data_IF_753191451350
#
_entry.id   IF_753191451350
#
_cell.length_a   1.000
_cell.length_b   1.000
_cell.length_c   1.000
_cell.angle_alpha   90.00
_cell.angle_beta   90.00
_cell.angle_gamma   90.00
#
_symmetry.space_group_name_H-M   'P 1'
#
loop_
_entity.id
_entity.type
_entity.pdbx_description
1 polymer ?
#
# COMPACT_ATOMS: atom_id res chain seq x y z
N UNK A 1 23.41 4.25 55.09
CA UNK A 1 22.15 4.75 54.11
C UNK A 1 21.64 3.64 53.28
N UNK A 2 20.96 3.11 53.42
CA UNK A 2 20.09 2.11 52.66
C UNK A 2 19.46 3.01 51.38
N UNK A 3 19.44 2.36 50.15
CA UNK A 3 18.32 3.13 49.05
C UNK A 3 17.22 2.26 48.53
N UNK A 4 15.98 2.72 48.99
CA UNK A 4 14.86 2.01 48.76
C UNK A 4 14.51 1.87 47.37
N UNK A 5 14.50 0.21 47.07
CA UNK A 5 14.10 0.11 45.09
C UNK A 5 12.82 1.00 44.84
N UNK A 6 12.72 1.34 44.18
CA UNK A 6 11.82 2.25 43.57
C UNK A 6 10.80 1.52 43.05
N UNK A 7 9.83 2.29 43.59
CA UNK A 7 7.83 1.22 43.77
C UNK A 7 7.64 1.66 42.39
N UNK A 8 8.14 2.27 41.46
CA UNK A 8 7.65 2.60 39.84
C UNK A 8 7.19 0.91 38.89
N UNK A 9 8.40 0.08 39.47
CA UNK A 9 7.95 -1.38 38.77
C UNK A 9 6.48 -1.77 38.89
N UNK A 10 6.41 -1.54 40.73
CA UNK A 10 5.27 -2.28 41.04
C UNK A 10 3.57 -1.65 40.81
N UNK A 11 3.73 -0.94 40.20
CA UNK A 11 2.24 -0.44 40.02
C UNK A 11 1.73 -0.44 38.81
N UNK A 12 2.87 -1.04 37.46
CA UNK A 12 2.53 -1.03 36.22
C UNK A 12 2.12 -2.77 36.15
N UNK A 13 2.26 -3.63 37.01
CA UNK A 13 1.75 -4.76 37.06
C UNK A 13 0.56 -5.09 38.05
N UNK A 14 0.19 -3.82 38.68
CA UNK A 14 -1.08 -4.45 39.51
C UNK A 14 -2.22 -3.65 38.80
N UNK A 15 -2.23 -3.45 37.56
CA UNK A 15 -3.28 -2.52 36.77
C UNK A 15 -4.13 -3.81 35.88
N UNK A 16 -3.35 -4.64 35.78
CA UNK A 16 -4.17 -6.25 35.28
C UNK A 16 -5.83 -6.40 36.24
N UNK A 17 -5.87 -5.79 36.68
CA UNK A 17 -7.32 -5.84 37.21
C UNK A 17 -8.49 -6.52 36.04
N UNK A 18 -8.25 -7.39 35.57
CA UNK A 18 -9.55 -7.98 34.62
C UNK A 18 -10.70 -7.61 34.70
N UNK A 19 -11.53 -6.42 34.15
CA UNK A 19 -12.84 -6.41 34.81
C UNK A 19 -13.67 -7.35 33.22
N UNK A 20 -14.85 -7.49 33.81
CA UNK A 20 -15.34 -8.30 32.79
C UNK A 20 -15.51 -7.91 31.86
N UNK A 21 -15.63 -6.55 31.46
CA UNK A 21 -15.59 -5.75 30.28
C UNK A 21 -14.45 -5.86 28.99
N UNK A 22 -13.13 -5.98 30.13
CA UNK A 22 -11.80 -6.47 29.17
C UNK A 22 -11.59 -7.77 28.68
N UNK A 23 -12.38 -8.94 29.93
CA UNK A 23 -12.73 -10.20 29.61
C UNK A 23 -13.64 -10.37 28.08
N UNK A 24 -14.56 -9.68 27.87
CA UNK A 24 -15.63 -9.41 27.31
C UNK A 24 -15.20 -9.02 25.86
N UNK A 25 -14.46 -7.92 25.81
CA UNK A 25 -13.89 -7.37 24.59
C UNK A 25 -12.86 -8.35 23.86
N UNK A 26 -11.84 -8.70 24.86
CA UNK A 26 -10.89 -9.45 24.47
C UNK A 26 -11.17 -11.10 23.63
N UNK A 27 -12.30 -11.40 24.64
CA UNK A 27 -13.04 -12.31 23.53
C UNK A 27 -13.91 -12.27 22.41
N UNK A 28 -14.29 -11.18 22.61
CA UNK A 28 -14.92 -10.68 20.82
C UNK A 28 -13.68 -10.03 20.04
N UNK A 29 -12.71 -9.75 20.64
CA UNK A 29 -11.97 -9.13 19.30
C UNK A 29 -11.34 -10.20 18.65
N UNK A 30 -10.91 -11.70 20.19
CA UNK A 30 -10.26 -13.07 19.24
C UNK A 30 -11.14 -13.79 18.40
N UNK A 31 -12.46 -13.53 18.96
CA UNK A 31 -13.87 -14.10 17.97
C UNK A 31 -14.02 -13.52 16.34
N UNK A 32 -14.05 -12.37 16.33
CA UNK A 32 -14.02 -11.57 15.97
C UNK A 32 -12.18 -11.72 14.69
N UNK A 33 -11.50 -11.96 15.15
CA UNK A 33 -10.43 -11.85 14.52
C UNK A 33 -10.30 -13.23 13.84
N UNK A 34 -10.37 -14.59 14.54
CA UNK A 34 -10.70 -15.82 13.74
C UNK A 34 -11.82 -15.89 12.94
N UNK A 35 -12.70 -15.15 12.81
CA UNK A 35 -13.56 -15.64 11.73
C UNK A 35 -13.24 -14.24 10.80
N UNK A 36 -12.39 -13.12 10.90
CA UNK A 36 -11.85 -12.99 9.39
C UNK A 36 -10.83 -13.79 8.95
N UNK A 37 -10.17 -14.28 10.04
CA UNK A 37 -8.79 -15.34 9.21
C UNK A 37 -9.42 -16.43 8.32
N UNK A 38 -10.79 -16.71 9.06
CA UNK A 38 -11.09 -18.20 8.20
C UNK A 38 -11.25 -18.20 7.00
N UNK A 39 -11.45 -17.27 6.47
CA UNK A 39 -11.69 -17.13 4.44
C UNK A 39 -10.14 -17.53 4.00
N UNK A 40 -9.05 -16.67 4.73
CA UNK A 40 -7.51 -17.33 4.77
C UNK A 40 -7.44 -18.19 4.46
N UNK A 41 -7.47 -18.74 6.20
CA UNK A 41 -7.31 -20.56 5.95
C UNK A 41 -8.12 -21.80 5.10
N UNK A 42 -9.27 -20.95 4.37
CA UNK A 42 -10.12 -21.76 3.63
C UNK A 42 -9.41 -22.10 2.44
N UNK A 43 -8.96 -20.83 1.66
CA UNK A 43 -8.16 -20.64 0.37
C UNK A 43 -6.82 -21.68 0.55
N UNK A 44 -6.30 -21.50 1.91
CA UNK A 44 -5.05 -22.30 1.89
C UNK A 44 -5.71 -24.17 1.81
N UNK A 45 -5.93 -24.41 2.74
CA UNK A 45 -6.49 -25.98 2.74
C UNK A 45 -7.15 -26.32 1.70
N UNK A 46 -7.57 -25.87 1.14
CA UNK A 46 -8.72 -25.77 -0.09
C UNK A 46 -7.89 -25.68 -1.30
N UNK A 47 -6.67 -25.06 -1.47
CA UNK A 47 -5.83 -25.15 -2.72
C UNK A 47 -4.84 -26.39 -2.24
N UNK A 48 -4.41 -26.72 -1.75
CA UNK A 48 -3.89 -27.91 -1.25
C UNK A 48 -4.78 -29.81 -1.18
N UNK A 49 -5.67 -29.41 -1.22
CA UNK A 49 -6.78 -30.42 -1.13
C UNK A 49 -7.17 -31.18 -1.70
N UNK A 50 -7.58 -32.42 -2.27
CA UNK A 50 -7.98 -33.06 -3.52
C UNK A 50 -8.94 -33.00 -3.47
N UNK A 51 -9.48 -32.67 -5.69
CA UNK A 51 -10.46 -32.52 -5.85
C UNK A 51 -11.80 -33.00 -5.21
N UNK A 52 -11.40 -34.30 -5.27
CA UNK A 52 -12.77 -34.98 -4.39
C UNK A 52 -13.62 -34.62 -3.11
N UNK A 53 -12.37 -34.79 -2.30
CA UNK A 53 -12.85 -33.79 -0.93
C UNK A 53 -13.19 -32.50 -0.96
N UNK A 54 -12.52 -32.01 -1.93
CA UNK A 54 -13.36 -30.43 -2.28
C UNK A 54 -14.72 -30.23 -2.58
N UNK A 55 -15.05 -31.21 -3.67
CA UNK A 55 -16.66 -30.99 -3.74
C UNK A 55 -17.44 -31.29 -3.17
N UNK A 56 -16.97 -32.22 -1.99
CA UNK A 56 -18.10 -32.92 -0.59
C UNK A 56 -18.28 -31.96 0.38
N UNK A 57 -17.49 -30.36 -0.21
CA UNK A 57 -17.93 -29.34 0.97
C UNK A 57 -17.28 -29.13 2.34
N UNK A 58 -18.14 -28.12 3.12
CA UNK A 58 -18.50 -28.15 4.43
C UNK A 58 -17.63 -27.55 4.87
N UNK A 59 -17.00 -27.39 6.17
CA UNK A 59 -16.57 -26.28 7.04
C UNK A 59 -14.48 -27.04 6.84
N UNK A 60 -14.00 -26.36 5.98
CA UNK A 60 -12.74 -26.92 6.24
C UNK A 60 -11.62 -26.40 6.90
N UNK A 61 -11.98 -27.06 8.06
CA UNK A 61 -10.60 -26.82 8.87
C UNK A 61 -9.34 -27.00 9.13
N UNK A 62 -9.26 -28.53 8.44
CA UNK A 62 -8.23 -29.38 8.62
C UNK A 62 -7.90 -30.04 7.29
N UNK A 63 -7.14 -30.25 7.18
CA UNK A 63 -6.42 -30.98 5.75
C UNK A 63 -6.63 -32.45 5.67
N UNK A 64 -7.41 -32.53 4.66
CA UNK A 64 -7.96 -34.38 4.43
C UNK A 64 -7.44 -34.66 3.31
N UNK A 65 -6.03 -34.62 3.16
CA UNK A 65 -5.19 -34.66 2.01
C UNK A 65 -4.01 -33.93 1.59
N UNK A 66 -3.37 -34.07 0.85
CA UNK A 66 -2.55 -32.81 0.14
C UNK A 66 -2.16 -33.38 -1.36
N UNK A 67 -2.67 -32.54 -2.38
CA UNK A 67 -2.19 -32.81 -3.87
C UNK A 67 -1.99 -31.50 -4.37
N UNK A 68 -0.73 -31.72 -4.55
CA UNK A 68 -0.03 -30.26 -5.37
C UNK A 68 -0.42 -30.67 -6.58
N UNK A 69 -0.41 -31.33 -7.80
CA UNK A 69 -0.48 -31.17 -9.07
C UNK A 69 -1.35 -30.11 -9.83
N UNK A 70 -2.07 -29.51 -8.88
CA UNK A 70 -2.44 -27.98 -9.61
C UNK A 70 -1.53 -27.18 -9.35
N UNK A 71 -0.34 -27.36 -8.31
CA UNK A 71 0.37 -26.18 -8.54
C UNK A 71 1.80 -26.59 -9.46
N UNK A 72 2.03 -27.62 -9.80
CA UNK A 72 2.44 -28.16 -10.80
C UNK A 72 2.06 -28.11 -11.81
N UNK A 73 0.87 -28.33 -12.46
CA UNK A 73 0.27 -27.86 -13.03
C UNK A 73 0.23 -26.30 -13.72
N UNK A 74 -0.14 -25.52 -13.04
CA UNK A 74 -0.24 -24.29 -13.02
C UNK A 74 1.06 -23.35 -13.23
N UNK A 75 2.60 -23.90 -12.53
CA UNK A 75 3.86 -23.64 -12.83
C UNK A 75 3.89 -24.11 -14.00
N UNK A 76 3.87 -25.23 -14.85
CA UNK A 76 4.05 -25.63 -16.05
C UNK A 76 3.50 -24.72 -16.97
N UNK A 77 2.49 -24.71 -17.19
CA UNK A 77 1.83 -23.72 -18.28
C UNK A 77 1.99 -22.58 -18.38
N UNK A 78 2.91 -22.34 -19.53
CA UNK A 78 3.40 -21.03 -20.26
C UNK A 78 2.04 -19.54 -19.58
N UNK A 79 1.30 -19.96 -20.14
CA UNK A 79 0.36 -18.73 -20.08
C UNK A 79 0.32 -18.19 -18.29
N UNK A 80 0.29 -18.49 -17.39
CA UNK A 80 -0.19 -18.54 -15.74
C UNK A 80 1.23 -18.25 -15.51
N UNK A 81 2.44 -18.88 -15.89
CA UNK A 81 3.77 -18.51 -15.36
C UNK A 81 4.16 -16.67 -15.90
N UNK A 82 4.02 -16.79 -17.12
CA UNK A 82 4.19 -15.32 -17.88
C UNK A 82 2.48 -14.62 -17.40
N UNK A 83 1.42 -14.73 -17.24
CA UNK A 83 0.74 -13.54 -16.27
C UNK A 83 1.46 -13.22 -15.14
N UNK A 84 1.84 -13.94 -14.56
CA UNK A 84 2.82 -13.69 -13.09
C UNK A 84 3.67 -12.92 -12.70
N UNK A 85 4.81 -13.58 -13.48
CA UNK A 85 5.64 -12.50 -14.01
C UNK A 85 5.34 -10.96 -14.86
N UNK A 86 4.33 -10.71 -15.44
CA UNK A 86 3.69 -9.54 -15.82
C UNK A 86 3.01 -8.91 -14.65
N UNK A 87 2.82 -9.59 -13.82
CA UNK A 87 1.83 -8.97 -12.95
C UNK A 87 3.05 -8.16 -11.90
N UNK A 88 3.96 -8.86 -11.78
CA UNK A 88 4.78 -9.27 -10.57
C UNK A 88 5.44 -7.47 -10.83
N UNK A 89 6.08 -7.85 -12.57
CA UNK A 89 7.21 -6.54 -12.66
C UNK A 89 5.84 -5.19 -13.12
N UNK A 90 4.85 -5.49 -13.51
CA UNK A 90 4.05 -4.27 -13.49
C UNK A 90 3.85 -3.66 -12.09
N UNK A 91 3.89 -4.36 -11.17
CA UNK A 91 4.04 -4.06 -9.67
C UNK A 91 4.71 -3.16 -9.18
N UNK A 92 5.79 -3.42 -9.27
CA UNK A 92 7.56 -2.97 -9.39
C UNK A 92 7.49 -2.00 -9.77
N UNK A 93 6.99 -2.02 -10.94
CA UNK A 93 7.24 -0.48 -11.82
C UNK A 93 6.36 0.62 -11.62
N UNK A 94 5.13 0.31 -11.65
CA UNK A 94 3.65 1.20 -11.11
C UNK A 94 4.00 1.69 -9.83
N UNK A 95 4.27 0.95 -9.26
CA UNK A 95 4.60 1.30 -7.30
C UNK A 95 6.26 2.44 -7.43
N UNK A 96 7.52 1.87 -7.85
CA UNK A 96 8.20 2.57 -7.78
C UNK A 96 7.84 3.75 -8.11
N UNK A 97 7.56 4.17 -9.58
CA UNK A 97 7.01 5.29 -10.55
C UNK A 97 6.40 6.25 -9.42
N UNK A 98 5.29 5.36 -8.80
CA UNK A 98 3.82 6.23 -8.28
C UNK A 98 4.61 6.49 -6.53
N UNK A 99 5.16 5.86 -6.44
CA UNK A 99 6.01 6.52 -4.98
C UNK A 99 6.95 7.85 -5.38
N UNK A 100 7.38 7.70 -6.59
CA UNK A 100 8.86 8.83 -6.72
C UNK A 100 7.41 9.73 -7.30
N UNK A 101 7.11 10.17 -7.82
CA UNK A 101 5.90 10.88 -8.42
C UNK A 101 5.02 11.46 -7.57
N UNK A 102 4.76 10.64 -6.42
CA UNK A 102 3.60 11.14 -6.21
C UNK A 102 4.51 12.01 -4.46
N UNK A 103 5.52 11.08 -3.99
CA UNK A 103 6.46 12.19 -3.32
C UNK A 103 7.16 13.09 -3.62
N UNK A 104 7.31 12.97 -4.84
CA UNK A 104 8.18 14.44 -5.35
C UNK A 104 7.48 15.51 -5.65
N UNK A 105 6.04 15.00 -6.29
CA UNK A 105 5.15 16.43 -6.18
C UNK A 105 4.03 16.92 -4.37
N UNK A 106 4.37 15.85 -3.41
CA UNK A 106 3.51 15.56 -2.03
C UNK A 106 4.34 16.74 -1.59
N UNK A 107 6.59 16.80 -1.73
CA UNK A 107 7.51 17.31 -0.90
C UNK A 107 6.89 18.93 -2.00
N UNK A 108 6.94 19.09 -3.28
CA UNK A 108 6.89 20.28 -3.77
C UNK A 108 5.77 21.04 -4.12
N UNK A 109 4.42 20.63 -3.25
CA UNK A 109 3.38 21.20 -2.63
C UNK A 109 3.83 21.29 -1.30
N UNK A 110 3.91 20.77 -0.73
CA UNK A 110 4.28 20.88 0.95
C UNK A 110 4.59 22.89 1.46
N UNK A 111 5.49 22.80 0.20
CA UNK A 111 6.10 24.25 0.05
C UNK A 111 5.26 25.20 -0.02
N UNK A 112 4.53 25.66 0.83
CA UNK A 112 2.95 26.71 0.60
C UNK A 112 3.47 28.06 0.23
N UNK A 113 4.56 28.33 0.82
CA UNK A 113 5.01 29.48 0.45
C UNK A 113 5.53 29.96 -0.90
N UNK A 114 5.71 29.01 -1.60
CA UNK A 114 6.30 29.69 -3.46
C UNK A 114 4.84 29.50 -3.84
N UNK A 115 4.72 30.65 -4.62
CA UNK A 115 3.18 31.33 -5.57
C UNK A 115 2.86 30.49 -6.32
N UNK A 116 1.87 29.67 -6.48
CA UNK A 116 0.99 29.12 -7.01
C UNK A 116 1.21 27.69 -6.07
N UNK A 117 1.21 27.00 -5.65
CA UNK A 117 1.39 25.93 -4.82
C UNK A 117 0.05 25.80 -4.52
N UNK A 118 -0.76 26.90 -3.64
CA UNK A 118 -1.79 27.20 -2.93
C UNK A 118 -3.28 26.13 -4.34
N UNK A 119 -2.70 27.13 -5.49
CA UNK A 119 -3.59 26.33 -7.03
C UNK A 119 -3.68 25.25 -6.95
N UNK A 120 -2.39 24.57 -7.27
CA UNK A 120 -1.67 23.10 -7.56
C UNK A 120 -2.71 21.93 -6.85
N UNK A 121 -2.15 22.49 -5.42
CA UNK A 121 -2.82 21.81 -3.98
C UNK A 121 -4.48 21.82 -4.22
N UNK A 122 -5.10 23.01 -4.98
CA UNK A 122 -6.72 22.94 -4.73
C UNK A 122 -6.85 22.01 -6.22
N UNK A 123 -5.73 22.56 -7.25
CA UNK A 123 -6.75 21.14 -8.42
C UNK A 123 -6.17 19.66 -8.14
N UNK A 124 -5.25 19.46 -7.58
CA UNK A 124 -4.94 17.86 -7.05
C UNK A 124 -6.10 17.73 -5.87
N UNK A 125 -6.15 18.33 -5.25
CA UNK A 125 -7.59 17.51 -4.19
C UNK A 125 -8.78 17.70 -5.13
N UNK A 126 -9.14 18.49 -5.76
CA UNK A 126 -10.19 18.58 -6.61
C UNK A 126 -10.62 17.26 -7.67
N UNK A 127 -9.68 16.62 -7.82
CA UNK A 127 -9.44 15.56 -8.77
C UNK A 127 -10.12 14.30 -7.76
N UNK A 128 -9.78 14.76 -6.82
CA UNK A 128 -10.12 13.47 -5.75
C UNK A 128 -11.84 13.31 -5.90
N UNK A 129 -12.26 13.98 -5.87
CA UNK A 129 -14.21 14.51 -5.82
C UNK A 129 -14.83 14.27 -7.13
N UNK A 130 -13.88 14.47 -8.09
CA UNK A 130 -14.18 14.70 -9.50
C UNK A 130 -13.65 13.50 -10.42
N UNK A 131 -14.53 12.34 -10.42
CA UNK A 131 -13.87 11.19 -11.62
C UNK A 131 -14.46 11.76 -13.08
N UNK A 132 -13.44 11.72 -13.85
CA UNK A 132 -14.73 11.38 -15.03
C UNK A 132 -15.31 9.93 -15.48
N UNK A 133 -15.24 8.63 -14.60
CA UNK A 133 -15.75 8.09 -15.12
C UNK A 133 -14.94 6.83 -16.02
N UNK A 134 -15.09 5.52 -16.05
CA UNK A 134 -14.65 4.34 -16.86
C UNK A 134 -14.68 4.79 -18.37
N UNK A 135 -15.56 5.42 -19.37
CA UNK A 135 -15.49 5.53 -20.69
C UNK A 135 -14.73 6.76 -20.56
N UNK A 136 -14.85 7.91 -20.34
CA UNK A 136 -14.12 8.97 -20.42
C UNK A 136 -12.10 8.62 -20.57
N UNK A 137 -12.19 7.77 -19.73
CA UNK A 137 -10.40 7.20 -19.12
C UNK A 137 -10.22 6.30 -20.40
N UNK A 138 -11.15 5.05 -20.35
CA UNK A 138 -11.08 4.52 -21.93
C UNK A 138 -10.94 5.21 -22.93
N UNK A 139 -11.60 6.53 -23.65
CA UNK A 139 -11.39 7.08 -24.80
C UNK A 139 -9.68 7.88 -24.85
N UNK A 140 -9.67 8.45 -23.34
CA UNK A 140 -8.52 9.20 -23.53
C UNK A 140 -7.04 8.22 -23.44
N UNK A 141 -7.05 6.69 -23.08
CA UNK A 141 -5.83 5.34 -23.23
C UNK A 141 -6.27 5.23 -24.60
N UNK A 142 -7.47 5.37 -25.46
CA UNK A 142 -7.36 5.16 -26.91
C UNK A 142 -6.51 6.42 -27.87
N UNK A 143 -7.31 7.47 -27.34
CA UNK A 143 -6.41 8.63 -27.73
C UNK A 143 -4.79 8.74 -27.86
N UNK A 144 -4.24 8.70 -26.58
CA UNK A 144 -2.32 8.54 -26.53
C UNK A 144 -2.34 6.76 -26.96
N UNK A 145 -3.03 5.90 -27.47
CA UNK A 145 -2.80 5.17 -28.20
C UNK A 145 -1.56 3.81 -27.50
N UNK A 146 -2.29 4.13 -26.04
CA UNK A 146 -1.88 3.16 -24.43
C UNK A 146 -2.99 1.94 -24.39
N UNK A 147 -3.54 1.53 -25.32
CA UNK A 147 -4.44 0.79 -24.98
C UNK A 147 -3.37 -0.66 -25.99
N UNK A 148 -3.69 -1.41 -25.27
CA UNK A 148 -3.07 -2.89 -25.97
C UNK A 148 -1.37 -2.72 -25.79
N UNK A 149 -0.97 -1.78 -24.97
CA UNK A 149 0.33 -1.53 -24.44
C UNK A 149 0.81 -1.70 -23.05
N UNK A 150 1.43 -2.41 -22.29
CA UNK A 150 2.44 -2.55 -21.09
C UNK A 150 1.96 -1.40 -20.39
N UNK A 151 2.55 -0.05 -20.82
CA UNK A 151 2.73 1.11 -19.99
C UNK A 151 1.02 1.51 -19.71
N UNK A 152 -0.05 1.16 -20.29
CA UNK A 152 -1.85 1.28 -19.71
C UNK A 152 -1.56 1.04 -18.38
N UNK A 153 -0.87 0.01 -18.00
CA UNK A 153 -0.80 -0.21 -16.84
C UNK A 153 0.15 0.03 -15.53
N UNK A 154 1.02 1.23 -15.86
CA UNK A 154 1.81 1.44 -15.28
C UNK A 154 1.92 3.31 -15.32
N UNK A 155 1.28 3.68 -16.37
CA UNK A 155 1.10 4.99 -16.61
C UNK A 155 -0.20 6.23 -15.52
N UNK A 156 -1.13 5.91 -15.77
CA UNK A 156 -2.41 6.44 -15.29
C UNK A 156 -2.45 6.03 -13.82
N UNK A 157 -1.34 5.20 -12.74
CA UNK A 157 -1.62 5.30 -11.19
C UNK A 157 -0.74 5.80 -10.75
N UNK A 158 0.48 6.68 -11.52
CA UNK A 158 1.99 6.93 -11.26
C UNK A 158 1.55 8.02 -9.70
N UNK A 159 0.29 9.03 -10.15
CA UNK A 159 0.07 9.90 -9.14
C UNK A 159 -1.25 9.21 -8.08
N UNK A 160 -1.44 9.00 -6.74
CA UNK A 160 -2.18 8.79 -6.00
C UNK A 160 -2.85 9.76 -5.09
N UNK A 161 -3.72 10.53 -5.30
CA UNK A 161 -3.93 11.36 -4.86
C UNK A 161 -3.96 11.28 -3.15
N UNK A 162 -4.87 10.20 -2.53
CA UNK A 162 -4.82 9.94 -1.53
C UNK A 162 -3.74 9.97 -0.97
N UNK A 163 -2.63 8.89 -1.27
CA UNK A 163 -1.21 9.03 -0.52
C UNK A 163 -0.60 10.62 -0.63
N UNK A 164 -1.12 11.11 -1.60
CA UNK A 164 -0.31 12.45 -2.05
C UNK A 164 -0.59 13.49 -0.85
N UNK A 165 -2.13 13.31 -0.25
CA UNK A 165 -2.70 13.92 0.80
C UNK A 165 -1.54 13.94 1.94
N UNK A 166 -1.34 12.86 1.87
CA UNK A 166 -0.67 11.83 3.47
C UNK A 166 0.55 12.50 3.44
N UNK A 167 0.90 12.04 2.05
CA UNK A 167 2.49 12.77 2.29
C UNK A 167 3.22 13.77 2.15
N UNK A 168 2.31 14.85 1.90
CA UNK A 168 2.15 16.03 1.67
C UNK A 168 1.75 16.65 2.65
N UNK A 169 1.15 16.57 3.75
CA UNK A 169 0.93 16.85 5.05
C UNK A 169 1.74 16.19 6.11
N UNK A 170 2.70 15.15 5.75
CA UNK A 170 3.63 14.81 6.21
C UNK A 170 4.51 15.48 6.37
N UNK A 171 5.45 15.55 4.66
CA UNK A 171 6.64 16.79 5.11
C UNK A 171 6.34 18.05 4.79
N UNK A 172 5.26 18.62 5.26
CA UNK A 172 4.48 19.84 5.92
C UNK A 172 5.16 20.22 7.48
N UNK A 173 4.71 18.69 8.34
CA UNK A 173 4.90 19.07 9.92
C UNK A 173 6.46 18.38 10.28
N UNK A 174 7.17 17.56 9.08
CA UNK A 174 8.03 16.55 9.41
C UNK A 174 9.62 17.28 8.98
N UNK A 175 9.23 18.17 8.22
CA UNK A 175 10.51 18.38 7.12
C UNK A 175 10.47 20.16 7.77
N UNK A 176 11.90 20.15 8.44
CA UNK A 176 11.63 21.92 9.05
C UNK A 176 12.66 22.64 8.12
N UNK A 177 11.55 23.80 7.80
CA UNK A 177 12.33 24.85 6.71
C UNK A 177 14.06 25.23 6.97
N UNK A 178 14.24 25.31 8.10
CA UNK A 178 15.51 25.38 8.75
C UNK A 178 16.71 24.37 8.15
N UNK A 179 16.01 23.58 8.12
CA UNK A 179 16.83 22.16 7.63
C UNK A 179 17.40 22.35 6.02
N UNK A 180 16.34 22.11 5.30
CA UNK A 180 16.13 23.19 4.06
C UNK A 180 17.31 24.16 3.50
N UNK A 181 17.08 25.35 4.41
CA UNK A 181 17.44 26.29 4.61
C UNK A 181 19.68 26.35 4.79
N UNK A 182 19.67 25.29 5.63
CA UNK A 182 20.61 24.91 5.85
C UNK A 182 21.26 24.60 5.09
N UNK A 183 20.65 23.41 4.04
CA UNK A 183 21.00 22.47 3.42
C UNK A 183 21.31 23.32 1.89
N UNK A 184 20.46 24.36 1.73
CA UNK A 184 20.89 25.18 1.06
C UNK A 184 22.39 26.23 0.87
N UNK A 185 22.54 26.58 2.20
CA UNK A 185 23.73 27.15 2.44
C UNK A 185 25.17 26.52 2.02
N UNK A 186 24.71 25.18 2.43
CA UNK A 186 25.77 23.92 2.06
C UNK A 186 25.89 23.76 0.92
N UNK A 187 25.62 24.02 -0.32
CA UNK A 187 25.44 24.19 -1.70
C UNK A 187 24.32 23.26 -2.76
N UNK A 188 23.83 22.39 -1.68
CA UNK A 188 22.36 21.34 -1.97
C UNK A 188 21.51 22.42 -2.96
N UNK A 189 20.79 21.50 -4.17
CA UNK A 189 20.00 22.27 -4.85
C UNK A 189 18.18 21.47 -4.20
N UNK A 190 17.39 21.70 -4.90
CA UNK A 190 16.62 21.09 -4.44
C UNK A 190 15.68 19.82 -4.56
N UNK A 191 16.67 19.43 -5.60
CA UNK A 191 16.77 18.03 -6.10
C UNK A 191 17.49 17.12 -5.12
N UNK A 192 18.81 17.76 -4.31
CA UNK A 192 19.15 16.83 -3.75
C UNK A 192 18.97 17.01 -2.18
N UNK A 193 18.35 18.22 -1.89
CA UNK A 193 17.53 18.17 -0.59
C UNK A 193 16.40 17.30 -0.47
N UNK A 194 15.63 16.88 -1.96
CA UNK A 194 14.53 15.73 -1.83
C UNK A 194 15.36 14.51 -1.69
N UNK A 195 16.32 14.18 -2.16
CA UNK A 195 16.50 12.26 -2.29
C UNK A 195 17.82 12.39 -1.59
N UNK A 196 18.49 13.43 -0.62
CA UNK A 196 19.34 12.93 0.63
C UNK A 196 18.86 13.60 2.19
N UNK A 197 17.92 14.23 2.38
CA UNK A 197 17.54 14.67 3.45
C UNK A 197 16.31 14.51 3.63
N UNK A 198 14.80 14.94 2.47
CA UNK A 198 13.75 14.45 2.96
C UNK A 198 13.64 12.81 2.92
N UNK A 199 13.95 12.44 1.82
CA UNK A 199 13.36 11.35 1.22
C UNK A 199 13.90 10.00 3.25
N UNK A 200 15.28 10.08 3.17
CA UNK A 200 15.61 9.42 4.30
C UNK A 200 15.25 9.62 5.61
N UNK A 201 14.57 11.14 5.97
CA UNK A 201 14.05 11.28 7.11
C UNK A 201 12.24 11.01 7.06
N UNK A 202 12.06 11.28 6.15
CA UNK A 202 10.64 10.21 5.93
C UNK A 202 11.04 8.41 5.29
N UNK A 203 11.33 7.57 5.99
CA UNK A 203 11.86 6.76 5.33
C UNK A 203 10.14 5.95 5.71
N UNK A 204 10.15 5.89 7.18
CA UNK A 204 9.45 5.04 7.88
C UNK A 204 7.77 5.40 7.17
N UNK A 205 7.73 6.77 6.87
CA UNK A 205 6.11 6.86 6.25
C UNK A 205 6.17 6.62 4.45
N UNK A 206 7.25 6.89 3.72
CA UNK A 206 7.37 6.48 2.50
C UNK A 206 7.46 4.78 2.30
N UNK A 207 7.94 4.13 3.16
CA UNK A 207 7.91 2.28 3.49
C UNK A 207 6.30 2.18 3.06
N UNK A 208 5.31 3.01 4.44
CA UNK A 208 4.20 2.17 4.66
C UNK A 208 3.57 2.84 3.19
N UNK A 209 3.49 4.17 2.76
CA UNK A 209 2.95 4.32 1.41
C UNK A 209 3.44 3.40 0.40
N UNK A 210 4.09 3.05 -0.04
CA UNK A 210 5.01 1.74 -0.64
C UNK A 210 3.92 0.77 -0.67
N UNK A 211 4.18 0.42 0.51
CA UNK A 211 3.56 -1.06 0.93
C UNK A 211 2.22 -1.06 0.05
N UNK A 212 1.19 0.04 1.03
CA UNK A 212 -0.14 0.33 0.17
C UNK A 212 -0.38 0.26 -1.43
N UNK A 213 0.53 1.22 -1.77
CA UNK A 213 0.56 1.68 -3.42
C UNK A 213 1.26 0.11 -3.97
N UNK A 214 2.08 -0.65 -3.33
CA UNK A 214 1.90 -2.19 -3.77
C UNK A 214 0.79 -2.75 -3.64
N UNK A 215 0.10 -3.28 -2.62
CA UNK A 215 -0.94 -3.97 -2.88
C UNK A 215 -1.76 -3.42 -3.67
N UNK A 216 -2.34 -2.36 -3.74
CA UNK A 216 -3.35 -1.72 -4.71
C UNK A 216 -2.60 -2.10 -6.11
N UNK A 217 -1.55 -1.85 -6.59
CA UNK A 217 -1.30 -2.78 -7.78
C UNK A 217 -0.93 -3.86 -7.95
N UNK A 218 -0.52 -4.51 -7.29
CA UNK A 218 -1.01 -6.10 -6.99
C UNK A 218 -2.52 -6.62 -7.25
N UNK A 219 -3.63 -6.12 -6.89
CA UNK A 219 -4.90 -6.35 -7.18
C UNK A 219 -5.19 -5.73 -8.12
N UNK A 220 -4.52 -4.81 -8.80
CA UNK A 220 -5.51 -3.96 -9.76
C UNK A 220 -5.53 -4.98 -11.04
N UNK A 221 -6.90 -5.67 -11.32
CA UNK A 221 -7.19 -6.24 -12.70
C UNK A 221 -7.89 -5.92 -13.68
N UNK A 222 -8.44 -4.35 -13.45
CA UNK A 222 -9.11 -3.69 -14.21
C UNK A 222 -7.80 -3.21 -15.16
N UNK A 223 -6.38 -2.52 -14.79
CA UNK A 223 -5.84 -2.14 -16.51
C UNK A 223 -5.00 -3.27 -16.97
N UNK A 224 -5.17 -4.66 -16.58
CA UNK A 224 -4.75 -6.16 -17.32
C UNK A 224 -6.33 -5.57 -18.46
N UNK A 225 -7.15 -6.01 -18.18
CA UNK A 225 -8.02 -5.82 -18.97
C UNK A 225 -7.78 -4.94 -20.13
N UNK A 226 -7.50 -4.20 -19.98
CA UNK A 226 -7.32 -3.37 -20.94
C UNK A 226 -6.33 -3.34 -22.26
N UNK A 227 -5.48 -4.66 -22.00
CA UNK A 227 -4.52 -4.82 -22.52
C UNK A 227 -5.14 -6.36 -23.63
N UNK A 228 -6.05 -6.64 -23.33
CA UNK A 228 -6.97 -7.50 -24.22
C UNK A 228 -8.32 -7.06 -24.76
N UNK A 229 -8.45 -6.03 -24.78
CA UNK A 229 -9.32 -5.25 -25.71
C UNK A 229 -8.73 -4.35 -26.75
#
# INVERSE_FOLDING_TARGET
MKKKPTSLRRSMFMRLGFNFYDVAVTIFCVAFGLLCFYPLWYCLVASVMPYEEYIKGGLMLWFKGIDLQYYIQIFSTKVYTNSLLVSAVKTVLATALSVLVTSAMAYAVSKVHIRGMKLINALVVFNLFFAGGLIPQYMLYKSLHLTGNFWVMVLPGTLNISYFIIMRNYFSFSVSRELEDAAMIDGCNEVGIFFRIVMPLSRGMIAAVTLFIAVINWNDYYSLSLIHI
#
